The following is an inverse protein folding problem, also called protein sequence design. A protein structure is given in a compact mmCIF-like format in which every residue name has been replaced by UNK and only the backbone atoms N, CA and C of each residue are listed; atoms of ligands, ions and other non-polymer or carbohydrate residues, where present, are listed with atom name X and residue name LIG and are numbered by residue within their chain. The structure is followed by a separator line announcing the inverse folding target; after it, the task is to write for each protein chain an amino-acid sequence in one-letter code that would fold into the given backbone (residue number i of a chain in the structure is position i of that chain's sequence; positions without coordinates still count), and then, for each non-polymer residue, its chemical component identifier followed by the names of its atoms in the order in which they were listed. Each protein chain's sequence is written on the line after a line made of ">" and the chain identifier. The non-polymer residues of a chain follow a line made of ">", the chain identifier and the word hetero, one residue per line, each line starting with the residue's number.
data_IF_500278254525
#
_entry.id   IF_500278254525
#
_cell.length_a   1.000
_cell.length_b   1.000
_cell.length_c   1.000
_cell.angle_alpha   90.00
_cell.angle_beta   90.00
_cell.angle_gamma   90.00
#
_symmetry.space_group_name_H-M   'P 1'
#
loop_
_entity.id
_entity.type
_entity.pdbx_description
1 polymer ?
#
# COMPACT_ATOMS: atom_id res chain seq x y z
N UNK A 1 -4.74 23.48 -3.57
CA UNK A 1 -6.07 22.45 -3.57
C UNK A 1 -6.33 22.66 -5.24
N UNK A 2 -5.97 21.43 -6.41
CA UNK A 2 -5.91 21.61 -7.88
C UNK A 2 -7.37 21.22 -8.39
N UNK A 3 -7.64 21.86 -9.61
CA UNK A 3 -9.17 21.19 -9.82
C UNK A 3 -9.31 19.48 -9.74
N UNK A 4 -7.99 18.74 -10.21
CA UNK A 4 -8.33 17.36 -10.21
C UNK A 4 -8.54 17.10 -8.56
N UNK A 5 -8.15 17.28 -7.51
CA UNK A 5 -8.56 17.25 -6.13
C UNK A 5 -9.91 17.34 -5.56
N UNK A 6 -10.51 18.32 -6.19
CA UNK A 6 -12.10 18.53 -5.97
C UNK A 6 -13.07 17.56 -6.85
N UNK A 7 -12.40 16.97 -8.25
CA UNK A 7 -13.05 16.20 -9.30
C UNK A 7 -13.12 15.15 -8.70
N UNK A 8 -12.25 14.30 -8.22
CA UNK A 8 -11.56 13.31 -7.81
C UNK A 8 -12.26 12.77 -6.60
N UNK A 9 -12.25 14.04 -5.22
CA UNK A 9 -12.89 14.26 -4.14
C UNK A 9 -11.49 13.84 -3.47
N UNK A 10 -10.17 13.67 -3.58
CA UNK A 10 -9.04 13.53 -3.33
C UNK A 10 -9.23 14.33 -1.76
N UNK A 11 -9.72 15.97 -1.98
CA UNK A 11 -9.41 16.82 -1.01
C UNK A 11 -10.11 16.46 0.26
N UNK A 12 -11.78 15.55 -0.13
CA UNK A 12 -12.06 15.37 1.30
C UNK A 12 -11.32 13.85 1.90
N UNK A 13 -10.71 13.01 0.96
CA UNK A 13 -9.87 11.98 1.48
C UNK A 13 -8.79 12.99 2.61
N UNK A 14 -7.65 13.40 1.78
CA UNK A 14 -6.47 14.09 2.46
C UNK A 14 -6.88 14.91 3.75
N UNK A 15 -8.32 15.47 3.89
CA UNK A 15 -9.02 16.46 4.83
C UNK A 15 -8.70 15.25 6.45
N UNK A 16 -9.91 13.97 5.71
CA UNK A 16 -10.10 12.93 6.21
C UNK A 16 -8.94 12.54 6.93
N UNK A 17 -8.06 12.28 6.49
CA UNK A 17 -6.15 11.66 6.47
C UNK A 17 -5.84 12.48 7.64
N UNK A 18 -5.67 13.43 7.17
CA UNK A 18 -5.15 14.49 8.23
C UNK A 18 -5.70 14.67 9.84
N UNK A 19 -7.14 14.49 9.66
CA UNK A 19 -7.81 14.22 10.68
C UNK A 19 -7.49 13.31 11.79
N UNK A 20 -7.68 11.71 11.00
CA UNK A 20 -7.04 10.70 11.56
C UNK A 20 -5.80 10.42 12.23
N UNK A 21 -4.54 11.28 11.23
CA UNK A 21 -3.58 11.46 11.93
C UNK A 21 -3.32 12.44 13.06
N UNK A 22 -3.97 13.24 13.05
CA UNK A 22 -3.98 13.91 14.05
C UNK A 22 -4.51 13.40 15.78
N UNK A 23 -5.42 12.55 15.64
CA UNK A 23 -6.21 11.70 16.63
C UNK A 23 -4.91 11.20 17.60
N UNK A 24 -4.16 11.35 16.44
CA UNK A 24 -3.03 9.69 17.14
C UNK A 24 -1.49 10.85 17.63
N UNK A 25 -1.96 12.19 18.14
CA UNK A 25 -1.09 12.74 18.48
C UNK A 25 -1.15 12.58 19.94
N UNK A 26 -0.12 12.78 20.65
CA UNK A 26 -0.24 13.51 22.12
C UNK A 26 -0.70 15.28 21.87
N UNK A 27 -2.11 15.40 23.06
CA UNK A 27 -2.01 17.09 22.98
C UNK A 27 -1.13 17.79 23.77
N UNK A 28 -0.22 17.22 24.41
CA UNK A 28 0.45 18.14 25.54
C UNK A 28 2.00 18.16 24.20
N UNK A 29 2.26 17.17 23.64
CA UNK A 29 3.65 17.39 23.21
C UNK A 29 3.95 17.92 21.69
N UNK A 30 2.37 17.49 20.81
CA UNK A 30 2.14 17.82 19.47
C UNK A 30 3.03 16.56 18.66
N UNK A 31 3.22 15.41 18.94
CA UNK A 31 4.23 13.92 18.77
C UNK A 31 3.48 13.12 18.37
N UNK A 32 3.61 12.21 17.39
CA UNK A 32 2.89 10.75 17.59
C UNK A 32 2.36 9.98 19.35
N UNK A 33 1.58 9.96 19.68
CA UNK A 33 1.51 9.52 20.92
C UNK A 33 2.20 8.11 21.01
N UNK A 34 2.99 7.77 21.95
CA UNK A 34 3.63 6.63 22.46
C UNK A 34 2.55 5.53 22.74
N UNK A 35 1.27 5.82 23.01
CA UNK A 35 -0.10 4.94 22.92
C UNK A 35 -0.22 4.23 21.96
N UNK A 36 0.40 4.79 20.36
CA UNK A 36 -0.11 4.46 19.26
C UNK A 36 0.88 4.36 17.91
N UNK A 37 2.26 4.31 18.59
CA UNK A 37 3.43 3.96 18.05
C UNK A 37 4.58 3.30 18.68
N UNK A 38 5.57 2.67 18.33
CA UNK A 38 6.70 1.98 18.47
C UNK A 38 7.88 2.44 17.95
N UNK A 39 8.63 2.65 18.78
CA UNK A 39 10.50 2.22 17.83
C UNK A 39 10.73 1.51 17.28
N UNK A 40 10.89 1.33 15.88
CA UNK A 40 11.61 0.41 15.33
C UNK A 40 13.25 0.67 14.88
N UNK A 41 14.46 -0.54 14.49
CA UNK A 41 15.08 -0.63 14.12
C UNK A 41 15.21 0.08 12.67
N UNK A 42 15.90 0.06 11.66
CA UNK A 42 16.01 0.46 10.22
C UNK A 42 15.54 -0.71 9.43
N UNK A 43 14.25 -0.62 8.69
CA UNK A 43 13.45 -1.56 8.10
C UNK A 43 14.60 -3.03 7.17
N UNK A 44 15.46 -1.79 6.59
CA UNK A 44 16.48 -2.20 5.26
C UNK A 44 17.43 -3.28 5.98
N UNK A 45 18.64 -2.44 6.89
CA UNK A 45 19.60 -3.29 7.47
C UNK A 45 19.48 -3.56 9.24
N UNK A 46 18.43 -3.44 9.46
CA UNK A 46 18.22 -3.85 11.45
C UNK A 46 19.27 -2.82 12.27
N UNK A 47 19.92 -1.85 11.48
CA UNK A 47 20.78 -0.82 12.26
C UNK A 47 20.12 -0.03 13.39
N UNK A 48 20.54 -0.10 14.57
CA UNK A 48 19.74 0.23 15.73
C UNK A 48 19.96 1.89 15.99
N UNK A 49 20.75 2.64 15.33
CA UNK A 49 21.18 4.02 15.08
C UNK A 49 20.37 4.81 14.05
N UNK A 50 19.63 6.17 14.46
CA UNK A 50 19.13 6.82 13.39
C UNK A 50 19.27 8.78 13.54
N UNK A 51 19.47 9.09 12.79
CA UNK A 51 19.64 10.85 12.92
C UNK A 51 18.10 11.15 12.56
N UNK A 52 17.65 11.83 13.43
CA UNK A 52 16.29 12.72 12.65
C UNK A 52 16.69 13.86 12.05
N UNK A 53 15.36 13.87 10.95
CA UNK A 53 15.77 14.97 9.72
C UNK A 53 15.28 15.90 10.12
N UNK A 54 14.08 15.63 10.61
CA UNK A 54 12.72 16.72 10.13
C UNK A 54 11.52 16.45 11.15
N UNK A 55 10.43 17.28 11.74
CA UNK A 55 9.61 16.13 11.82
C UNK A 55 8.51 17.31 11.26
N UNK A 56 7.19 16.13 10.34
CA UNK A 56 6.11 16.29 9.73
C UNK A 56 4.78 16.09 10.10
N UNK A 57 4.23 17.51 10.86
CA UNK A 57 3.25 16.99 11.53
C UNK A 57 2.83 15.62 13.02
N UNK A 58 4.18 16.44 13.88
CA UNK A 58 4.10 15.70 14.88
C UNK A 58 4.87 13.96 14.83
N UNK A 59 4.94 13.07 13.41
CA UNK A 59 5.65 12.47 13.03
C UNK A 59 7.19 12.72 12.64
N UNK A 60 8.30 12.25 13.84
CA UNK A 60 9.64 12.04 13.39
C UNK A 60 9.90 11.12 11.71
N UNK A 61 10.62 11.96 11.05
CA UNK A 61 11.49 11.34 9.78
C UNK A 61 12.81 11.05 10.21
N UNK A 62 13.33 9.90 10.22
CA UNK A 62 14.76 9.64 10.44
C UNK A 62 15.46 8.82 9.49
N UNK A 63 17.03 9.46 9.32
CA UNK A 63 17.93 8.45 8.64
C UNK A 63 18.78 7.68 9.43
N UNK A 64 18.70 6.55 8.79
CA UNK A 64 19.46 5.50 9.09
C UNK A 64 21.07 5.78 9.34
N UNK A 65 21.96 5.32 10.03
CA UNK A 65 23.57 5.91 10.64
C UNK A 65 24.22 4.86 9.32
N UNK A 66 23.33 3.78 9.26
CA UNK A 66 24.07 2.82 8.90
C UNK A 66 24.20 2.46 7.20
N UNK A 67 22.54 2.31 6.66
CA UNK A 67 22.53 2.64 4.87
C UNK A 67 21.46 3.97 4.95
N UNK A 68 21.77 4.54 5.16
CA UNK A 68 20.86 6.05 5.13
C UNK A 68 19.49 5.88 4.72
N UNK A 69 18.63 4.57 4.29
CA UNK A 69 17.34 4.33 5.04
C UNK A 69 16.56 5.76 5.38
N UNK A 70 15.85 6.54 4.65
CA UNK A 70 14.77 7.33 5.51
C UNK A 70 13.47 7.13 5.45
N UNK A 71 12.73 6.92 7.21
CA UNK A 71 11.67 6.49 7.40
C UNK A 71 11.12 7.07 8.65
N UNK A 72 9.35 6.82 9.05
CA UNK A 72 9.01 7.18 10.32
C UNK A 72 9.08 6.77 11.22
N UNK A 73 10.01 7.53 12.40
CA UNK A 73 10.12 6.66 13.43
C UNK A 73 10.16 7.42 14.94
N UNK A 74 9.19 7.35 15.80
CA UNK A 74 8.11 5.91 16.12
C UNK A 74 7.16 5.24 14.78
N UNK A 75 7.08 4.62 14.47
CA UNK A 75 5.71 4.22 13.73
C UNK A 75 4.64 3.54 14.32
N UNK A 76 3.13 4.49 13.65
CA UNK A 76 2.37 3.95 14.10
C UNK A 76 1.83 1.82 14.17
N UNK A 77 1.56 1.54 15.17
CA UNK A 77 1.25 -0.08 15.57
C UNK A 77 -0.13 0.03 15.09
N UNK A 78 -0.34 -0.71 13.74
CA UNK A 78 -1.63 -1.06 13.15
C UNK A 78 -2.52 -1.68 14.37
N UNK A 79 -1.84 -2.68 14.94
CA UNK A 79 -2.30 -3.40 16.22
C UNK A 79 -2.82 -2.82 17.11
N UNK A 80 -2.33 -1.70 17.74
CA UNK A 80 -2.45 -0.92 18.94
C UNK A 80 -3.60 0.00 18.36
N UNK A 81 -4.16 0.56 16.92
CA UNK A 81 -5.07 1.38 16.95
C UNK A 81 -6.37 0.47 15.73
N UNK A 82 -5.84 -1.09 16.06
CA UNK A 82 -7.40 -1.41 15.59
C UNK A 82 -8.48 -1.87 15.98
N UNK A 83 -8.95 -1.55 17.54
CA UNK A 83 -9.79 -1.41 18.29
C UNK A 83 -10.27 -0.34 18.23
N UNK A 84 -9.51 1.14 18.22
CA UNK A 84 -10.30 1.97 17.97
C UNK A 84 -10.27 2.69 16.76
N UNK A 85 -9.97 2.20 15.83
CA UNK A 85 -9.91 1.90 14.19
C UNK A 85 -11.50 1.42 13.67
N UNK A 86 -11.75 0.27 14.59
CA UNK A 86 -13.24 -0.13 13.92
C UNK A 86 -14.42 0.48 14.58
N UNK A 87 -14.56 1.78 15.06
CA UNK A 87 -15.17 2.21 16.42
C UNK A 87 -16.00 3.45 15.27
N UNK A 88 -15.22 3.84 14.61
CA UNK A 88 -15.96 5.31 14.11
C UNK A 88 -15.97 5.55 12.38
N UNK A 89 -17.11 4.94 11.77
CA UNK A 89 -17.88 5.72 10.60
C UNK A 89 -16.94 5.24 8.87
N UNK A 90 -17.39 5.84 7.95
CA UNK A 90 -16.56 5.28 6.70
C UNK A 90 -14.89 6.07 6.19
N UNK A 91 -14.12 5.60 7.01
CA UNK A 91 -12.49 5.87 6.92
C UNK A 91 -11.67 6.74 5.69
N UNK A 92 -10.53 7.42 6.13
CA UNK A 92 -10.09 7.86 5.23
C UNK A 92 -9.71 6.44 3.79
N UNK A 93 -9.60 5.83 3.93
CA UNK A 93 -9.78 4.28 3.05
C UNK A 93 -10.99 4.43 2.54
N UNK A 94 -12.27 4.43 3.08
CA UNK A 94 -13.29 4.31 2.16
C UNK A 94 -13.29 5.45 1.44
N UNK A 95 -13.06 6.45 1.80
CA UNK A 95 -13.10 7.96 1.11
C UNK A 95 -12.23 7.87 -0.46
N UNK A 96 -11.22 6.72 -0.02
CA UNK A 96 -9.99 6.41 -1.44
C UNK A 96 -10.26 5.92 -2.30
N UNK A 97 -11.07 4.80 -1.89
CA UNK A 97 -12.07 4.02 -3.01
C UNK A 97 -13.26 4.71 -3.79
N UNK A 98 -13.36 6.00 -2.70
CA UNK A 98 -14.81 6.87 -3.84
C UNK A 98 -13.63 7.56 -4.62
N UNK A 99 -12.57 8.17 -4.42
CA UNK A 99 -11.53 8.83 -4.92
C UNK A 99 -11.22 7.36 -6.88
N UNK A 100 -10.68 6.46 -6.06
CA UNK A 100 -10.70 5.46 -7.48
C UNK A 100 -12.04 5.27 -7.94
N UNK A 101 -12.91 5.55 -7.52
CA UNK A 101 -14.11 4.76 -8.26
C UNK A 101 -14.51 6.52 -8.86
N UNK A 102 -14.25 7.38 -9.14
CA UNK A 102 -14.30 9.15 -9.85
C UNK A 102 -14.35 8.67 -10.95
N UNK A 103 -14.84 9.14 -12.26
CA UNK A 103 -14.79 8.68 -13.66
C UNK A 103 -13.50 8.98 -14.10
N UNK A 104 -12.90 10.77 -13.40
CA UNK A 104 -11.70 11.36 -13.77
C UNK A 104 -10.55 10.34 -13.06
N UNK A 105 -10.54 9.54 -12.10
CA UNK A 105 -9.52 8.86 -11.68
C UNK A 105 -9.07 7.03 -12.50
N UNK A 106 -10.74 6.99 -12.47
CA UNK A 106 -10.29 5.91 -13.51
C UNK A 106 -9.89 5.81 -14.69
N UNK A 107 -10.50 6.90 -15.37
CA UNK A 107 -9.58 7.26 -16.71
C UNK A 107 -8.25 7.55 -16.68
N UNK A 108 -7.34 7.92 -15.42
CA UNK A 108 -6.21 7.86 -15.39
C UNK A 108 -5.40 6.70 -15.01
N UNK A 109 -6.21 6.21 -13.74
CA UNK A 109 -5.42 4.75 -14.07
C UNK A 109 -6.22 3.86 -14.56
N UNK A 110 -6.67 3.76 -15.50
CA UNK A 110 -6.73 2.97 -16.62
C UNK A 110 -5.43 3.16 -17.72
N UNK A 111 -5.23 4.57 -17.93
CA UNK A 111 -4.47 4.48 -18.92
C UNK A 111 -3.20 4.49 -18.44
N UNK A 112 -2.65 4.59 -16.98
CA UNK A 112 -1.55 4.32 -16.29
C UNK A 112 -0.81 2.74 -16.40
N UNK A 113 -2.33 1.90 -16.23
CA UNK A 113 -1.99 0.70 -16.46
C UNK A 113 -1.80 -0.17 -17.63
N UNK A 114 -2.85 0.32 -18.53
CA UNK A 114 -2.78 0.03 -19.83
C UNK A 114 -1.33 0.62 -20.54
N UNK A 115 -0.32 1.29 -20.13
CA UNK A 115 0.84 1.73 -20.33
C UNK A 115 1.76 0.48 -19.70
N UNK A 116 1.45 0.23 -18.01
CA UNK A 116 2.23 -0.70 -17.22
C UNK A 116 2.10 -2.28 -18.30
N UNK A 117 0.85 -2.79 -19.07
CA UNK A 117 0.47 -3.78 -19.60
C UNK A 117 1.68 -4.38 -20.59
N UNK A 118 1.50 -2.79 -21.15
CA UNK A 118 2.41 -2.53 -22.96
C UNK A 118 3.44 -2.35 -22.37
N UNK A 119 4.20 -2.23 -21.27
CA UNK A 119 5.67 -2.29 -21.64
C UNK A 119 5.95 -4.10 -20.91
N UNK A 120 5.28 -4.83 -19.99
CA UNK A 120 5.49 -5.51 -19.64
C UNK A 120 5.30 -6.77 -20.71
N UNK A 121 4.51 -6.93 -21.17
CA UNK A 121 3.87 -7.70 -22.32
C UNK A 121 5.02 -8.63 -23.25
N UNK A 122 5.74 -7.32 -24.07
CA UNK A 122 7.20 -7.89 -24.76
C UNK A 122 8.03 -8.79 -24.33
N UNK A 123 8.09 -8.75 -22.59
CA UNK A 123 8.91 -9.48 -21.93
C UNK A 123 8.92 -10.61 -21.67
N UNK A 124 7.75 -10.41 -21.30
CA UNK A 124 6.87 -12.43 -20.83
C UNK A 124 6.02 -12.85 -21.65
N UNK A 125 5.68 -12.09 -22.73
CA UNK A 125 3.98 -12.47 -22.77
C UNK A 125 2.79 -12.54 -21.70
N UNK A 126 1.61 -12.91 -22.07
CA UNK A 126 0.43 -12.72 -21.09
C UNK A 126 0.92 -14.73 -20.25
N UNK A 127 1.19 -14.39 -18.67
CA UNK A 127 1.88 -15.06 -18.18
C UNK A 127 1.13 -15.08 -16.54
N UNK A 128 1.96 -15.70 -15.83
CA UNK A 128 0.87 -15.70 -14.43
C UNK A 128 0.91 -14.34 -13.77
N UNK A 129 0.08 -13.45 -13.64
CA UNK A 129 0.68 -12.36 -12.74
C UNK A 129 -0.32 -12.38 -11.11
N UNK A 130 0.93 -12.16 -10.14
CA UNK A 130 0.56 -11.67 -8.92
C UNK A 130 0.18 -10.15 -8.64
N UNK A 131 -0.99 -9.30 -8.46
CA UNK A 131 -1.03 -7.93 -7.84
C UNK A 131 -1.31 -8.18 -6.51
N UNK A 132 -0.45 -7.62 -5.80
CA UNK A 132 0.07 -7.41 -4.11
C UNK A 132 -0.42 -6.24 -4.04
N UNK A 133 -2.00 -6.24 -3.34
CA UNK A 133 -2.59 -4.68 -3.17
C UNK A 133 -3.29 -4.42 -3.83
N UNK A 134 -4.58 -5.38 -4.35
CA UNK A 134 -5.12 -5.20 -6.07
C UNK A 134 -6.17 -3.84 -5.65
N UNK A 135 -5.99 -3.40 -4.54
CA UNK A 135 -7.31 -2.17 -4.20
C UNK A 135 -8.70 -2.13 -4.76
N UNK A 136 -9.82 -1.59 -5.77
CA UNK A 136 -10.72 -1.75 -6.44
C UNK A 136 -10.77 -2.85 -7.21
N UNK A 137 -8.89 -3.19 -8.01
CA UNK A 137 -9.45 -4.12 -8.48
C UNK A 137 -9.20 -4.20 -10.58
N UNK A 138 -8.82 -2.66 -10.38
CA UNK A 138 -8.65 -2.67 -11.83
C UNK A 138 -7.63 -2.60 -12.51
N UNK A 139 -6.22 -2.91 -12.14
CA UNK A 139 -5.13 -3.31 -12.80
C UNK A 139 -5.16 -4.75 -12.94
N UNK A 140 -5.85 -5.60 -11.96
CA UNK A 140 -6.17 -7.03 -12.19
C UNK A 140 -7.53 -7.36 -13.26
N UNK A 141 -8.34 -6.90 -13.81
CA UNK A 141 -9.29 -6.32 -14.27
C UNK A 141 -8.73 -6.78 -15.96
N UNK A 142 -7.71 -5.42 -16.04
CA UNK A 142 -7.28 -5.32 -17.53
C UNK A 142 -6.32 -6.35 -17.62
N UNK A 143 -5.25 -7.07 -17.06
CA UNK A 143 -4.35 -7.85 -16.82
C UNK A 143 -5.26 -8.94 -17.46
N UNK A 144 -6.29 -9.15 -16.66
CA UNK A 144 -7.46 -10.84 -17.28
C UNK A 144 -7.88 -10.13 -18.56
N UNK A 145 -8.02 -8.94 -18.84
CA UNK A 145 -8.49 -8.81 -20.56
C UNK A 145 -7.77 -8.89 -21.32
N UNK A 146 -6.49 -8.81 -21.30
CA UNK A 146 -5.47 -9.08 -22.11
C UNK A 146 -5.01 -10.38 -21.71
N UNK A 147 -5.40 -11.47 -21.17
CA UNK A 147 -5.03 -12.98 -21.25
C UNK A 147 -4.40 -13.23 -20.13
N UNK A 148 -3.65 -12.55 -19.40
CA UNK A 148 -3.04 -12.89 -18.05
C UNK A 148 -3.81 -13.87 -17.49
N UNK A 149 -2.65 -15.04 -16.56
CA UNK A 149 -3.37 -15.62 -15.23
C UNK A 149 -3.44 -14.77 -14.08
N UNK A 150 -4.07 -14.47 -13.92
CA UNK A 150 -3.54 -13.16 -12.70
C UNK A 150 -4.47 -13.26 -11.87
N UNK A 151 -4.01 -12.90 -10.59
CA UNK A 151 -4.49 -13.22 -9.02
C UNK A 151 -3.63 -12.15 -8.49
N UNK A 152 -4.59 -11.83 -7.03
CA UNK A 152 -4.23 -10.33 -6.24
C UNK A 152 -4.85 -10.58 -4.67
N UNK A 153 -4.32 -10.12 -3.85
CA UNK A 153 -4.67 -9.74 -2.34
C UNK A 153 -5.29 -8.54 -1.90
N UNK A 154 -6.33 -8.13 -1.22
CA UNK A 154 -6.38 -6.56 -0.47
C UNK A 154 -6.84 -7.13 0.71
N UNK A 155 -6.50 -6.10 1.62
CA UNK A 155 -6.90 -6.18 3.03
C UNK A 155 -7.84 -5.43 3.17
N UNK A 156 -8.37 -4.00 2.51
CA UNK A 156 -9.35 -3.35 2.80
C UNK A 156 -10.85 -4.14 2.15
N UNK A 157 -11.85 -4.02 3.14
CA UNK A 157 -13.11 -4.75 2.74
C UNK A 157 -13.91 -4.21 1.78
N UNK A 158 -14.09 -2.69 1.46
CA UNK A 158 -14.42 -2.18 0.98
C UNK A 158 -14.38 -2.34 -0.86
N UNK A 159 -12.84 -2.29 -1.05
CA UNK A 159 -12.24 -2.44 -1.83
C UNK A 159 -12.21 -3.73 -2.65
N UNK A 160 -12.27 -4.41 -1.93
CA UNK A 160 -12.74 -6.58 -2.17
C UNK A 160 -13.73 -6.43 -2.41
N UNK A 161 -15.45 -5.66 -2.08
CA UNK A 161 -16.60 -5.28 -2.51
C UNK A 161 -16.35 -4.60 -3.47
N UNK A 162 -16.01 -4.01 -4.26
CA UNK A 162 -16.09 -3.27 -5.19
C UNK A 162 -15.57 -4.13 -6.03
N UNK A 163 -14.52 -4.80 -6.15
CA UNK A 163 -13.11 -5.41 -7.07
C UNK A 163 -14.41 -6.99 -7.52
N UNK A 164 -15.73 -7.35 -6.89
CA UNK A 164 -16.30 -8.49 -6.84
C UNK A 164 -17.72 -7.74 -7.80
N UNK A 165 -18.21 -6.34 -7.27
CA UNK A 165 -19.40 -5.92 -7.43
C UNK A 165 -19.05 -5.41 -8.98
N UNK A 166 -18.05 -4.90 -9.23
CA UNK A 166 -17.91 -3.92 -10.32
C UNK A 166 -16.87 -4.65 -11.68
N UNK A 167 -15.66 -5.37 -11.26
CA UNK A 167 -15.10 -5.79 -12.04
C UNK A 167 -15.29 -7.93 -12.13
N UNK A 168 -16.13 -8.11 -11.39
CA UNK A 168 -16.25 -9.46 -11.12
C UNK A 168 -14.80 -10.56 -10.87
N UNK A 169 -14.13 -9.76 -9.63
CA UNK A 169 -12.72 -10.10 -9.00
C UNK A 169 -13.59 -10.79 -7.91
N UNK A 170 -12.55 -11.97 -7.83
CA UNK A 170 -13.02 -12.52 -6.52
C UNK A 170 -11.67 -12.34 -5.62
N UNK A 171 -10.88 -11.31 -5.15
CA UNK A 171 -9.81 -10.87 -4.39
C UNK A 171 -9.46 -11.59 -2.65
N UNK A 172 -8.37 -12.11 -2.75
CA UNK A 172 -7.87 -13.06 -1.25
C UNK A 172 -7.70 -11.64 -0.35
N UNK A 173 -8.26 -11.79 0.86
CA UNK A 173 -7.84 -11.37 2.55
C UNK A 173 -7.29 -11.62 2.70
N UNK A 174 -6.64 -12.53 2.49
CA UNK A 174 -5.10 -13.58 3.37
C UNK A 174 -3.75 -12.37 2.78
N UNK A 175 -2.52 -12.83 4.21
CA UNK A 175 -1.53 -11.94 3.59
C UNK A 175 -1.19 -13.13 2.79
N UNK A 176 0.33 -12.77 2.24
CA UNK A 176 0.59 -12.96 1.44
C UNK A 176 1.49 -14.89 1.85
N UNK A 177 2.17 -14.47 2.78
CA UNK A 177 2.03 -15.88 3.13
C UNK A 177 1.54 -17.10 3.36
N UNK A 178 0.14 -16.85 3.67
CA UNK A 178 -0.86 -17.65 3.59
C UNK A 178 -1.69 -17.88 2.04
N UNK A 179 -1.43 -17.37 1.29
CA UNK A 179 -2.03 -17.34 0.08
C UNK A 179 -1.51 -18.75 -0.65
N UNK A 180 -1.12 -19.81 -0.07
CA UNK A 180 -0.75 -20.50 -0.43
C UNK A 180 0.14 -20.99 -2.17
N UNK A 181 1.08 -19.62 -2.28
CA UNK A 181 1.65 -19.41 -3.85
C UNK A 181 3.07 -20.27 -3.65
N UNK A 182 3.12 -21.27 -4.41
CA UNK A 182 3.95 -21.59 -5.03
C UNK A 182 5.33 -20.95 -5.77
N UNK A 183 6.64 -21.38 -5.28
CA UNK A 183 7.68 -20.61 -5.65
C UNK A 183 8.28 -20.53 -6.69
N UNK A 184 8.59 -19.97 -7.40
CA UNK A 184 8.90 -19.28 -8.96
C UNK A 184 7.53 -19.73 -9.62
N UNK A 185 6.56 -19.13 -9.16
CA UNK A 185 5.45 -19.85 -9.70
C UNK A 185 4.27 -18.64 -10.87
N UNK A 186 4.89 -17.45 -10.58
CA UNK A 186 4.78 -16.22 -11.32
C UNK A 186 5.50 -16.03 -12.23
N UNK A 187 4.89 -15.48 -13.60
CA UNK A 187 6.16 -14.45 -14.17
C UNK A 187 6.26 -12.89 -14.35
N UNK A 188 5.28 -12.68 -13.49
CA UNK A 188 5.43 -11.01 -12.88
C UNK A 188 4.69 -11.04 -11.34
N UNK A 189 5.39 -10.23 -10.54
CA UNK A 189 4.29 -9.58 -9.58
C UNK A 189 4.44 -7.96 -9.55
N UNK A 190 3.39 -7.45 -8.95
CA UNK A 190 3.36 -6.20 -9.48
C UNK A 190 2.80 -5.62 -7.87
N UNK A 191 3.25 -4.23 -7.77
CA UNK A 191 3.20 -3.51 -6.82
C UNK A 191 2.60 -2.08 -6.81
N UNK A 192 1.60 -1.81 -7.51
CA UNK A 192 0.86 -0.62 -8.02
C UNK A 192 0.49 0.49 -6.87
N UNK A 193 0.19 0.38 -5.79
CA UNK A 193 0.07 0.92 -4.64
C UNK A 193 1.17 1.52 -3.40
N UNK A 194 1.18 2.42 -2.97
CA UNK A 194 1.81 2.57 -1.82
C UNK A 194 1.87 1.54 -0.61
N UNK A 195 2.76 0.43 -0.93
CA UNK A 195 2.89 -0.15 0.08
C UNK A 195 3.50 0.22 1.00
N UNK A 196 2.62 0.89 2.41
CA UNK A 196 3.16 1.64 3.42
C UNK A 196 2.76 0.24 5.08
N UNK A 197 2.08 -0.85 4.95
CA UNK A 197 1.29 -1.52 5.32
C UNK A 197 2.24 -2.94 5.62
N UNK A 198 3.16 -3.65 5.10
CA UNK A 198 3.76 -5.02 5.16
C UNK A 198 4.86 -4.38 6.30
N UNK A 199 4.54 -4.87 7.54
CA UNK A 199 5.49 -4.61 8.60
C UNK A 199 6.32 -5.89 8.66
N UNK A 200 6.59 -6.71 7.30
CA UNK A 200 7.01 -7.84 7.28
C UNK A 200 8.11 -7.10 5.88
N UNK A 201 9.24 -6.77 6.49
CA UNK A 201 10.23 -6.27 5.63
C UNK A 201 11.06 -7.30 4.86
N UNK A 202 10.67 -8.72 5.05
CA UNK A 202 11.47 -9.86 4.29
C UNK A 202 11.42 -10.16 3.42
N UNK A 203 12.11 -9.48 2.21
CA UNK A 203 12.56 -9.83 0.91
C UNK A 203 13.65 -10.39 1.21
N UNK A 204 13.62 -11.73 1.87
CA UNK A 204 14.72 -12.55 1.30
C UNK A 204 15.70 -12.76 0.06
N UNK A 205 16.42 -11.95 -0.40
CA UNK A 205 17.40 -11.53 -1.39
C UNK A 205 17.91 -13.01 -0.83
N UNK A 206 17.83 -14.51 -1.39
CA UNK A 206 19.35 -15.07 -1.52
C UNK A 206 20.15 -15.01 -1.92
N UNK A 207 21.46 -15.33 -1.13
CA UNK A 207 22.76 -14.97 -1.45
C UNK A 207 22.52 -15.65 -3.07
N UNK A 208 22.84 -15.12 -4.00
CA UNK A 208 23.28 -15.83 -5.59
C UNK A 208 24.50 -16.82 -5.17
N UNK A 209 24.61 -17.36 -4.86
CA UNK A 209 25.56 -18.79 -5.48
C UNK A 209 26.73 -18.80 -5.96
N UNK A 210 27.70 -18.30 -6.12
CA UNK A 210 28.90 -17.93 -7.24
C UNK A 210 29.21 -19.16 -6.85
N UNK A 211 28.87 -19.95 -8.28
CA UNK A 211 29.71 -21.04 -8.32
C UNK A 211 30.91 -20.42 -9.64
N UNK A 212 31.86 -20.47 -9.15
CA UNK A 212 32.79 -20.65 -10.39
C UNK A 212 32.81 -21.95 -10.75
#
# INVERSE_FOLDING_TARGET
>A
MTSLDKETGRDRYFAAKERELEELLDPETGMVSARFSRAIACPLCEGPRHTVLFVKRGYPIVRCDECALVFANPQIDESLILEEYRADGPRANDLWVDVLLSDRQLELDRKKFEEILDELEPYRGAGRLLDVGTSIGLFLRLALDRGWDAVGNEFGGRARKVARERFGLDVSAAPLDELGLDRGSFDVVALNSPCSSTSTSRGECLPRSRTC
#
